data_IF_588353973546
#
_entry.id   IF_588353973546
#
_cell.length_a   1.000
_cell.length_b   1.000
_cell.length_c   1.000
_cell.angle_alpha   90.00
_cell.angle_beta   90.00
_cell.angle_gamma   90.00
#
_symmetry.space_group_name_H-M   'P 1'
#
loop_
_entity.id
_entity.type
_entity.pdbx_description
1 polymer ?
#
# COMPACT_ATOMS: atom_id res chain seq x y z
N UNK A 1 -24.68 11.21 12.28
CA UNK A 1 -23.65 10.36 11.85
C UNK A 1 -22.56 10.52 12.77
N UNK A 2 -21.58 9.40 13.75
CA UNK A 2 -20.37 9.42 14.22
C UNK A 2 -19.47 9.97 13.11
N UNK A 3 -18.59 11.21 13.73
CA UNK A 3 -17.19 11.53 12.96
C UNK A 3 -16.06 10.31 13.23
N UNK A 4 -15.32 10.56 12.39
CA UNK A 4 -13.91 9.53 12.16
C UNK A 4 -12.92 9.99 12.90
N UNK A 5 -13.02 11.18 13.55
CA UNK A 5 -11.89 11.64 14.71
C UNK A 5 -12.59 10.77 16.01
N UNK A 6 -13.69 11.43 16.39
CA UNK A 6 -14.81 10.40 17.77
C UNK A 6 -14.62 9.23 17.45
N UNK A 7 -14.58 8.30 16.59
CA UNK A 7 -14.52 6.53 16.24
C UNK A 7 -12.92 6.60 17.00
N UNK A 8 -11.72 7.23 15.89
CA UNK A 8 -10.49 7.46 16.70
C UNK A 8 -9.96 7.73 18.33
N UNK A 9 -10.46 8.25 18.64
CA UNK A 9 -10.42 8.81 20.08
C UNK A 9 -10.76 7.55 21.10
N UNK A 10 -12.55 6.99 20.68
CA UNK A 10 -13.41 6.35 21.24
C UNK A 10 -12.06 4.87 21.37
N UNK A 11 -11.71 4.72 20.06
CA UNK A 11 -11.02 3.36 20.36
C UNK A 11 -9.50 3.41 21.17
N UNK A 12 -8.57 4.71 20.18
CA UNK A 12 -7.88 4.90 21.16
C UNK A 12 -7.93 4.86 22.75
N UNK A 13 -9.36 4.79 23.70
CA UNK A 13 -8.94 4.82 25.14
C UNK A 13 -9.36 3.20 24.98
N UNK A 14 -9.66 2.34 24.14
CA UNK A 14 -9.92 0.50 24.76
C UNK A 14 -8.95 -0.16 23.82
N UNK A 15 -8.04 0.43 23.12
CA UNK A 15 -6.60 -0.46 22.53
C UNK A 15 -5.56 0.35 22.47
N UNK A 16 -4.26 -0.57 22.70
CA UNK A 16 -2.54 0.04 22.54
C UNK A 16 -2.34 0.74 21.19
N UNK A 17 -2.85 -0.21 20.06
CA UNK A 17 -2.67 -0.03 18.88
C UNK A 17 -3.67 0.29 18.24
N UNK A 18 -3.80 0.93 17.05
CA UNK A 18 -4.53 0.68 15.92
C UNK A 18 -4.34 0.49 14.77
N UNK A 19 -5.61 -0.32 13.72
CA UNK A 19 -4.69 -0.83 12.72
C UNK A 19 -6.00 -0.02 11.49
N UNK A 20 -6.24 0.62 10.91
CA UNK A 20 -6.76 1.34 10.05
C UNK A 20 -6.60 0.61 8.88
N UNK A 21 -8.26 -0.05 8.25
CA UNK A 21 -8.26 0.05 7.11
C UNK A 21 -9.57 0.57 6.02
N UNK A 22 -9.72 1.77 5.72
CA UNK A 22 -10.76 2.56 5.34
C UNK A 22 -10.21 2.84 3.49
N UNK A 23 -11.77 3.03 2.70
CA UNK A 23 -11.46 3.34 1.57
C UNK A 23 -10.97 5.18 1.09
N UNK A 24 -11.36 6.13 2.20
CA UNK A 24 -10.37 7.00 1.86
C UNK A 24 -8.77 7.57 2.72
N UNK A 25 -8.22 7.52 1.75
CA UNK A 25 -6.89 8.10 1.82
C UNK A 25 -6.57 8.49 3.19
N UNK A 26 -7.36 9.61 3.68
CA UNK A 26 -6.73 10.51 4.44
C UNK A 26 -7.31 9.74 6.09
N UNK A 27 -8.45 9.23 5.96
CA UNK A 27 -8.54 8.22 7.30
C UNK A 27 -7.17 7.91 8.43
N UNK A 28 -6.28 7.21 8.21
CA UNK A 28 -5.21 6.78 8.76
C UNK A 28 -4.37 7.71 9.32
N UNK A 29 -4.38 9.11 8.31
CA UNK A 29 -3.87 10.24 8.88
C UNK A 29 -4.53 10.99 9.80
N UNK A 30 -5.95 11.17 9.86
CA UNK A 30 -6.63 11.77 11.06
C UNK A 30 -6.79 10.93 12.24
N UNK A 31 -6.85 9.44 11.91
CA UNK A 31 -6.56 8.51 13.24
C UNK A 31 -5.19 9.09 13.87
N UNK A 32 -3.85 9.03 13.44
CA UNK A 32 -3.03 8.95 13.51
C UNK A 32 -2.92 10.51 14.13
N UNK A 33 -3.68 11.51 13.70
CA UNK A 33 -3.58 13.21 14.32
C UNK A 33 -4.22 13.32 15.85
N UNK A 34 -5.65 12.60 15.74
CA UNK A 34 -6.24 12.24 16.93
C UNK A 34 -5.71 11.35 18.37
N UNK A 35 -5.61 9.74 17.89
CA UNK A 35 -5.33 9.25 18.63
C UNK A 35 -3.52 8.78 19.38
N UNK A 36 -3.95 9.11 20.79
CA UNK A 36 -2.24 9.07 21.25
C UNK A 36 -1.99 7.94 21.42
N UNK A 37 -2.50 6.83 20.59
CA UNK A 37 -1.72 5.65 20.20
C UNK A 37 -0.82 4.76 18.98
N UNK A 38 -0.45 4.53 19.00
CA UNK A 38 0.27 4.02 17.57
C UNK A 38 -0.93 3.56 16.42
N UNK A 39 -1.10 3.97 15.48
CA UNK A 39 -1.94 4.19 14.18
C UNK A 39 -1.19 3.43 12.72
N UNK A 40 -1.25 2.12 12.68
CA UNK A 40 -1.27 1.14 11.58
C UNK A 40 -2.01 1.66 10.43
N UNK A 41 -1.41 1.62 9.24
CA UNK A 41 -2.08 2.02 8.01
C UNK A 41 -2.54 0.34 7.43
N UNK A 42 -3.93 -0.36 7.74
CA UNK A 42 -3.97 -1.68 7.04
C UNK A 42 -4.10 -1.85 5.77
N UNK A 43 -3.81 -0.89 4.84
CA UNK A 43 -4.00 -0.40 3.18
C UNK A 43 -5.40 0.70 3.04
N UNK A 44 -4.91 1.96 2.67
CA UNK A 44 -6.25 2.90 2.51
C UNK A 44 -6.04 2.89 1.05
N UNK A 45 -7.48 3.63 1.04
CA UNK A 45 -8.17 4.24 -0.35
C UNK A 45 -7.50 4.76 -0.80
N UNK A 46 -8.03 5.23 -2.63
CA UNK A 46 -6.99 5.95 -3.31
C UNK A 46 -7.83 7.08 -3.47
N UNK A 47 -7.27 8.02 -3.48
CA UNK A 47 -7.53 9.72 -3.36
C UNK A 47 -7.86 9.92 -4.63
N UNK A 48 -9.14 10.01 -4.96
CA UNK A 48 -9.57 10.44 -6.42
C UNK A 48 -9.04 11.73 -7.22
N UNK A 49 -9.22 11.45 -8.19
CA UNK A 49 -8.38 12.24 -9.18
C UNK A 49 -8.07 13.70 -9.11
N UNK A 50 -9.19 14.16 -8.23
CA UNK A 50 -9.43 15.75 -8.58
C UNK A 50 -7.76 16.34 -8.18
N UNK A 51 -6.76 15.96 -7.44
CA UNK A 51 -5.78 16.88 -6.74
C UNK A 51 -4.63 15.81 -6.91
N UNK A 52 -4.45 15.43 -8.17
CA UNK A 52 -2.78 14.40 -8.63
C UNK A 52 -3.16 13.44 -7.37
N UNK A 53 -3.86 12.61 -7.00
CA UNK A 53 -3.93 11.77 -5.57
C UNK A 53 -2.79 10.60 -6.56
N UNK A 54 -2.19 10.40 -5.67
CA UNK A 54 -1.17 8.98 -5.67
C UNK A 54 -2.10 7.86 -4.93
N UNK A 55 -1.77 6.99 -6.04
CA UNK A 55 -2.50 5.56 -5.49
C UNK A 55 -1.71 5.37 -3.61
N UNK A 56 -2.97 5.12 -3.28
CA UNK A 56 -2.91 4.85 -1.51
C UNK A 56 -1.78 4.32 -1.14
N UNK A 57 -0.85 4.61 -0.24
CA UNK A 57 -0.17 3.45 0.57
C UNK A 57 -0.80 2.42 0.91
N UNK A 58 0.30 0.93 0.83
CA UNK A 58 -0.27 -0.37 1.26
C UNK A 58 1.05 -0.40 2.11
N UNK A 59 1.76 0.10 2.91
CA UNK A 59 3.09 -0.46 3.53
C UNK A 59 2.91 -1.54 3.91
N UNK A 60 2.45 -1.93 4.86
CA UNK A 60 2.13 -3.85 5.18
C UNK A 60 2.50 -4.63 4.36
N UNK A 61 1.78 -4.53 3.04
CA UNK A 61 1.77 -5.14 1.41
C UNK A 61 3.84 -5.06 1.13
N UNK A 62 4.20 -4.09 0.99
CA UNK A 62 5.35 -3.78 0.54
C UNK A 62 6.29 -4.60 1.38
N UNK A 63 6.04 -4.41 2.68
CA UNK A 63 7.14 -4.60 3.59
C UNK A 63 7.23 -6.39 3.62
N UNK A 64 5.84 -7.08 3.59
CA UNK A 64 5.59 -8.57 2.96
C UNK A 64 6.62 -8.98 1.86
N UNK A 65 6.55 -8.38 1.06
CA UNK A 65 6.81 -8.49 -0.68
C UNK A 65 8.33 -8.09 -0.20
N UNK A 66 9.06 -7.35 0.38
CA UNK A 66 10.77 -6.99 0.35
C UNK A 66 10.92 -8.44 1.55
N UNK A 67 10.44 -8.43 2.46
CA UNK A 67 10.63 -9.66 3.20
C UNK A 67 10.52 -11.08 2.35
N UNK A 68 9.38 -11.14 1.71
CA UNK A 68 9.71 -12.30 0.87
C UNK A 68 11.22 -12.36 0.08
N UNK A 69 11.40 -11.68 -0.96
CA UNK A 69 12.32 -11.29 -1.32
C UNK A 69 14.09 -11.76 -0.56
N UNK A 70 13.69 -11.08 0.51
CA UNK A 70 14.75 -11.33 1.24
C UNK A 70 15.34 -12.75 1.90
N UNK A 71 13.91 -13.00 2.41
CA UNK A 71 14.07 -14.90 3.21
C UNK A 71 14.73 -15.72 1.59
N UNK A 72 14.43 -15.30 0.64
CA UNK A 72 14.57 -15.75 -0.66
C UNK A 72 15.80 -15.67 -1.27
N UNK A 73 16.35 -14.69 -1.20
CA UNK A 73 17.66 -14.30 -2.22
C UNK A 73 18.89 -13.98 -1.04
N UNK A 74 18.40 -13.48 0.11
CA UNK A 74 19.75 -13.57 1.31
C UNK A 74 19.97 -11.75 0.84
N UNK A 75 19.58 -11.22 0.25
CA UNK A 75 19.78 -9.57 0.11
C UNK A 75 18.31 -9.12 -0.47
N UNK A 76 18.81 -7.78 -0.34
CA UNK A 76 17.28 -6.40 -1.71
C UNK A 76 18.50 -5.85 -2.03
N UNK A 77 19.93 -5.47 -2.59
CA UNK A 77 20.53 -4.76 -3.25
C UNK A 77 21.06 -5.69 -4.69
N UNK A 78 21.35 -5.00 -5.93
CA UNK A 78 21.47 -5.67 -6.63
C UNK A 78 20.24 -6.34 -7.30
N UNK A 79 19.30 -6.31 -6.75
CA UNK A 79 17.99 -7.12 -7.83
C UNK A 79 17.55 -6.51 -8.87
N UNK A 80 16.81 -7.06 -9.91
CA UNK A 80 16.79 -6.77 -11.28
C UNK A 80 15.37 -7.48 -10.86
N UNK A 81 14.44 -6.98 -11.05
CA UNK A 81 12.72 -7.41 -10.58
C UNK A 81 12.05 -6.89 -11.96
N UNK A 82 10.75 -8.21 -11.99
CA UNK A 82 9.87 -7.54 -13.70
C UNK A 82 8.47 -7.14 -12.41
N UNK A 83 8.12 -5.93 -12.81
CA UNK A 83 7.06 -6.30 -12.38
C UNK A 83 6.02 -6.40 -13.62
N UNK A 84 4.83 -7.25 -13.73
CA UNK A 84 4.40 -7.87 -14.96
C UNK A 84 2.74 -7.60 -14.39
N UNK A 85 1.96 -6.69 -14.83
CA UNK A 85 0.63 -6.09 -14.60
C UNK A 85 0.34 -4.90 -14.70
N UNK A 86 -1.25 -5.03 -14.05
CA UNK A 86 -1.06 -3.15 -13.73
C UNK A 86 -0.01 -2.11 -12.97
N UNK A 87 0.45 -1.42 -13.52
CA UNK A 87 1.36 0.01 -12.57
C UNK A 87 0.40 0.74 -12.31
N UNK A 88 -0.70 0.66 -12.15
CA UNK A 88 -1.29 1.41 -11.06
C UNK A 88 -2.05 1.29 -9.95
N UNK A 89 -1.35 -0.04 -9.53
CA UNK A 89 -1.67 -1.04 -8.64
C UNK A 89 -0.92 -0.65 -7.44
N UNK A 90 -1.79 -0.13 -6.68
CA UNK A 90 -0.57 0.73 -4.87
C UNK A 90 0.18 -0.23 -4.74
N UNK A 91 0.28 -1.29 -4.57
CA UNK A 91 1.19 -2.56 -4.76
C UNK A 91 2.76 -2.38 -5.62
N UNK A 92 2.35 -2.43 -6.60
CA UNK A 92 3.64 -2.06 -7.45
C UNK A 92 4.32 -0.55 -7.46
N UNK A 93 3.23 0.44 -7.30
CA UNK A 93 3.42 1.91 -6.67
C UNK A 93 4.77 2.03 -5.47
N UNK A 94 3.83 1.24 -4.50
CA UNK A 94 4.63 0.99 -3.20
C UNK A 94 5.91 0.58 -3.30
N UNK A 95 5.78 -0.88 -3.83
CA UNK A 95 7.34 -1.68 -4.11
C UNK A 95 8.36 -0.87 -4.69
N UNK A 96 7.75 -0.68 -6.14
CA UNK A 96 8.95 0.29 -6.92
C UNK A 96 9.83 1.57 -5.87
N UNK A 97 9.26 2.10 -5.45
CA UNK A 97 9.34 3.33 -4.72
C UNK A 97 10.33 2.82 -3.57
N UNK A 98 10.43 1.69 -2.49
CA UNK A 98 10.86 1.04 -1.61
C UNK A 98 12.21 0.48 -2.28
N UNK A 99 12.00 -0.51 -3.60
CA UNK A 99 13.45 -0.78 -3.97
C UNK A 99 14.17 0.54 -4.56
N UNK A 100 13.42 1.06 -4.50
CA UNK A 100 14.51 3.03 -4.87
C UNK A 100 15.77 3.25 -3.71
N UNK A 101 15.41 2.76 -2.82
CA UNK A 101 16.26 3.03 -1.73
C UNK A 101 17.11 2.12 -1.67
N UNK A 102 16.74 1.05 -2.15
CA UNK A 102 18.42 0.01 -2.16
C UNK A 102 19.08 -0.10 -3.47
N UNK A 103 20.40 -0.66 -3.10
CA UNK A 103 21.80 -0.43 -3.59
C UNK A 103 21.39 -1.14 -5.25
N UNK A 104 21.35 -0.33 -6.78
CA UNK A 104 21.90 -0.92 -7.90
C UNK A 104 20.49 -1.75 -8.27
N UNK A 105 19.26 -1.21 -7.71
CA UNK A 105 18.32 -1.88 -8.18
C UNK A 105 17.68 -1.56 -9.17
N UNK A 106 16.93 -2.72 -10.44
CA UNK A 106 16.47 -2.17 -11.74
C UNK A 106 15.28 -2.83 -11.54
N UNK A 107 14.24 -2.12 -11.87
CA UNK A 107 12.80 -2.14 -12.02
C UNK A 107 12.08 -2.62 -13.47
N UNK A 108 12.08 -3.56 -14.76
CA UNK A 108 11.27 -3.29 -16.01
C UNK A 108 9.94 -3.65 -15.13
N UNK A 109 9.30 -2.76 -16.17
CA UNK A 109 7.66 -2.99 -16.14
C UNK A 109 7.26 -3.36 -17.38
N UNK A 110 6.48 -4.68 -17.60
CA UNK A 110 5.61 -5.13 -18.68
C UNK A 110 4.12 -4.63 -18.50
N UNK A 111 3.78 -3.76 -19.46
CA UNK A 111 2.57 -3.07 -19.66
C UNK A 111 1.83 -4.62 -20.23
N UNK A 112 0.52 -4.76 -19.52
CA UNK A 112 -0.24 -5.91 -20.40
C UNK A 112 -1.19 -4.94 -20.79
N UNK A 113 -1.84 -5.13 -22.05
CA UNK A 113 -2.98 -4.27 -22.86
C UNK A 113 -4.03 -5.07 -21.98
N UNK A 114 -4.78 -3.74 -20.93
CA UNK A 114 -5.59 -3.68 -20.27
C UNK A 114 -6.84 -3.90 -21.22
N UNK A 115 -6.69 -5.31 -21.15
CA UNK A 115 -8.14 -6.64 -21.70
C UNK A 115 -8.97 -6.25 -20.04
N UNK A 116 -9.97 -5.02 -20.38
CA UNK A 116 -10.88 -5.04 -18.76
C UNK A 116 -12.15 -5.91 -19.69
N UNK A 117 -12.04 -7.16 -19.33
CA UNK A 117 -13.18 -7.85 -19.42
C UNK A 117 -12.83 -9.28 -19.11
N UNK A 118 -13.50 -9.85 -17.40
CA UNK A 118 -13.15 -11.19 -18.01
C UNK A 118 -14.35 -11.81 -17.59
N UNK A 119 -14.42 -12.53 -19.06
CA UNK A 119 -14.86 -13.45 -19.79
C UNK A 119 -14.54 -15.14 -19.49
N UNK A 120 -15.13 -15.32 -18.26
CA UNK A 120 -14.48 -17.05 -18.30
C UNK A 120 -14.88 -17.51 -19.47
N UNK A 121 -14.15 -18.96 -19.77
CA UNK A 121 -13.45 -19.64 -20.59
C UNK A 121 -11.87 -19.23 -20.79
N UNK A 122 -10.91 -20.15 -20.76
CA UNK A 122 -10.75 -21.57 -21.17
C UNK A 122 -10.11 -22.57 -20.56
N UNK A 123 -10.52 -23.15 -20.40
CA UNK A 123 -10.15 -24.94 -19.60
C UNK A 123 -9.47 -25.35 -21.15
#
# INVERSE_FOLDING_TARGET
AESLEDTALMVSYYADIIVVRHPEASAPYIFAEVADIPVISGGCGSISAFKGGSSGEHPTQCLLDLYTIYKKRGNLDNLTILCNGNMTSRATTTLCYSMSIFNSCRAFAKILPVKTHCSEQEL
#
